data_IF_853404460275
#
_entry.id   IF_853404460275
#
_cell.length_a   1.000
_cell.length_b   1.000
_cell.length_c   1.000
_cell.angle_alpha   90.00
_cell.angle_beta   90.00
_cell.angle_gamma   90.00
#
_symmetry.space_group_name_H-M   'P 1'
#
loop_
_entity.id
_entity.type
_entity.pdbx_description
1 polymer ?
#
# COMPACT_ATOMS: atom_id res chain seq x y z
N UNK A 1 17.04 -23.66 -5.54
CA UNK A 1 17.70 -22.61 -5.94
C UNK A 1 16.60 -21.27 -5.59
N UNK A 2 16.43 -20.36 -4.68
CA UNK A 2 15.40 -19.92 -4.07
C UNK A 2 14.81 -18.66 -5.59
N UNK A 3 13.53 -18.85 -6.07
CA UNK A 3 13.08 -17.62 -6.18
C UNK A 3 12.86 -16.78 -5.64
N UNK A 4 14.07 -15.81 -5.59
CA UNK A 4 13.45 -14.15 -5.54
C UNK A 4 12.44 -13.40 -6.53
N UNK A 5 11.21 -13.07 -5.92
CA UNK A 5 10.58 -12.52 -6.92
C UNK A 5 10.75 -11.22 -7.30
N UNK A 6 12.00 -11.41 -8.62
CA UNK A 6 12.06 -10.32 -9.52
C UNK A 6 10.56 -9.41 -9.79
N UNK A 7 10.59 -8.51 -9.16
CA UNK A 7 9.32 -8.01 -9.96
C UNK A 7 9.57 -7.37 -11.31
N UNK A 8 8.81 -8.00 -12.35
CA UNK A 8 9.41 -7.84 -13.57
C UNK A 8 9.51 -6.48 -14.17
N UNK A 9 10.94 -6.15 -14.73
CA UNK A 9 10.95 -4.91 -15.29
C UNK A 9 10.06 -3.93 -15.84
N UNK A 10 9.18 -5.33 -16.69
CA UNK A 10 7.91 -4.97 -17.25
C UNK A 10 6.73 -4.17 -17.17
N UNK A 11 6.69 -4.95 -15.93
CA UNK A 11 5.17 -4.85 -15.09
C UNK A 11 5.45 -3.49 -14.13
N UNK A 12 6.50 -2.84 -13.42
CA UNK A 12 6.80 -1.96 -13.37
C UNK A 12 6.48 -0.75 -14.07
N UNK A 13 7.26 -0.46 -15.30
CA UNK A 13 6.98 0.13 -16.31
C UNK A 13 5.49 0.51 -17.05
N UNK A 14 4.58 -0.84 -16.89
CA UNK A 14 3.18 -0.68 -17.19
C UNK A 14 2.74 0.09 -16.08
N UNK A 15 2.94 -0.27 -15.29
CA UNK A 15 2.15 0.29 -13.63
C UNK A 15 2.32 1.52 -13.39
N UNK A 16 3.33 2.39 -13.78
CA UNK A 16 3.97 3.07 -14.04
C UNK A 16 3.09 3.81 -15.07
N UNK A 17 3.13 3.63 -16.69
CA UNK A 17 2.94 4.15 -17.76
C UNK A 17 1.51 4.50 -17.20
N UNK A 18 0.53 3.05 -16.78
CA UNK A 18 -1.17 3.42 -16.30
C UNK A 18 -1.79 4.53 -15.26
N UNK A 19 -0.82 4.23 -13.99
CA UNK A 19 -0.96 5.10 -12.53
C UNK A 19 -0.51 6.96 -13.14
N UNK A 20 -1.29 7.52 -12.71
CA UNK A 20 -0.86 9.20 -13.04
C UNK A 20 -0.19 9.29 -11.82
N UNK A 21 0.81 9.98 -11.78
CA UNK A 21 1.46 10.56 -10.86
C UNK A 21 2.27 9.48 -9.96
N UNK A 22 2.86 8.71 -9.99
CA UNK A 22 4.10 7.69 -9.30
C UNK A 22 5.52 8.82 -9.83
N UNK A 23 6.35 9.03 -8.28
CA UNK A 23 7.18 9.87 -8.72
C UNK A 23 8.19 8.67 -9.17
N UNK A 24 8.81 9.25 -10.06
CA UNK A 24 9.69 8.72 -11.18
C UNK A 24 11.20 9.17 -11.16
N UNK A 25 11.91 8.23 -11.46
CA UNK A 25 13.67 8.81 -12.16
C UNK A 25 13.86 8.35 -13.63
N UNK A 26 15.09 8.25 -14.00
CA UNK A 26 15.47 7.38 -15.20
C UNK A 26 15.29 6.14 -14.93
N UNK A 27 15.74 5.34 -13.87
CA UNK A 27 15.73 3.71 -13.51
C UNK A 27 14.29 3.06 -12.86
N UNK A 28 12.90 4.29 -12.67
CA UNK A 28 11.60 3.86 -12.17
C UNK A 28 11.15 4.60 -11.02
N UNK A 29 9.79 3.98 -10.30
CA UNK A 29 9.47 4.39 -9.18
C UNK A 29 10.58 5.14 -8.21
N UNK A 30 10.21 6.17 -7.85
CA UNK A 30 11.26 6.68 -6.29
C UNK A 30 10.49 6.54 -5.06
N UNK A 31 11.00 6.24 -4.42
CA UNK A 31 10.29 5.56 -3.24
C UNK A 31 11.48 6.63 -1.73
N UNK A 32 10.51 7.46 -1.24
CA UNK A 32 11.27 8.17 0.32
C UNK A 32 11.50 7.24 1.19
N UNK A 33 10.65 6.18 1.36
CA UNK A 33 10.60 5.29 3.01
C UNK A 33 10.24 3.49 2.32
N UNK A 34 10.75 2.91 3.01
CA UNK A 34 11.33 1.22 2.83
C UNK A 34 9.51 1.00 2.37
N UNK A 35 8.54 1.38 3.57
CA UNK A 35 7.05 1.26 3.03
C UNK A 35 6.42 1.35 1.69
N UNK A 36 6.76 2.22 1.25
CA UNK A 36 6.21 2.95 -0.07
C UNK A 36 6.35 1.71 -1.18
N UNK A 37 7.73 0.99 -1.20
CA UNK A 37 8.30 0.44 -2.22
C UNK A 37 7.57 -0.84 -2.08
N UNK A 38 7.41 -1.32 -0.50
CA UNK A 38 6.41 -2.67 -0.68
C UNK A 38 4.87 -2.61 -0.90
N UNK A 39 4.22 -0.99 -0.45
CA UNK A 39 3.17 -1.26 -1.34
C UNK A 39 2.51 -1.21 -2.22
N UNK A 40 3.86 -0.65 -3.13
CA UNK A 40 3.76 -0.60 -4.66
C UNK A 40 4.07 -2.06 -5.06
N UNK A 41 4.86 -2.71 -4.54
CA UNK A 41 4.95 -4.19 -4.93
C UNK A 41 3.86 -5.07 -4.55
N UNK A 42 3.12 -4.97 -3.38
CA UNK A 42 1.75 -5.07 -3.50
C UNK A 42 0.85 -5.12 -4.70
N UNK A 43 0.61 -3.52 -4.56
CA UNK A 43 -0.13 -3.38 -5.82
C UNK A 43 -0.20 -4.13 -7.21
N UNK A 44 0.60 -3.91 -7.62
CA UNK A 44 1.16 -5.16 -8.44
C UNK A 44 1.25 -6.52 -8.93
N UNK A 45 1.55 -7.42 -7.42
CA UNK A 45 1.38 -8.81 -7.44
C UNK A 45 -0.63 -8.99 -7.62
N UNK A 46 -0.77 -7.98 -6.79
CA UNK A 46 -2.69 -7.76 -7.25
C UNK A 46 -3.13 -7.78 -8.16
N UNK A 47 -2.65 -6.72 -9.12
CA UNK A 47 -2.79 -6.60 -10.38
C UNK A 47 -2.46 -7.65 -11.25
N UNK A 48 -1.76 -8.34 -11.19
CA UNK A 48 -0.78 -9.46 -11.92
C UNK A 48 -1.85 -10.69 -11.53
N UNK A 49 -2.57 -10.85 -10.63
CA UNK A 49 -3.37 -11.68 -10.60
C UNK A 49 -4.71 -11.60 -10.57
N UNK A 50 -5.28 -10.49 -11.51
CA UNK A 50 -6.16 -10.32 -11.73
C UNK A 50 -7.25 -9.92 -10.62
N UNK A 51 -7.32 -9.39 -9.31
CA UNK A 51 -7.76 -8.77 -8.56
C UNK A 51 -8.09 -7.69 -9.20
N UNK A 52 -7.93 -6.48 -9.80
CA UNK A 52 -8.52 -5.25 -10.42
C UNK A 52 -7.44 -5.37 -11.36
N UNK A 53 -8.38 -4.06 -12.23
CA UNK A 53 -7.42 -3.05 -13.60
C UNK A 53 -6.70 -1.97 -13.08
N UNK A 54 -5.89 -1.21 -13.90
CA UNK A 54 -5.17 -0.35 -13.80
C UNK A 54 -6.13 0.72 -13.56
N UNK A 55 -7.44 0.81 -14.75
CA UNK A 55 -7.95 2.04 -15.06
C UNK A 55 -9.29 1.97 -13.59
N UNK A 56 -9.74 0.76 -12.94
CA UNK A 56 -10.64 0.85 -11.98
C UNK A 56 -9.59 1.66 -10.81
N UNK A 57 -8.32 1.16 -10.34
CA UNK A 57 -6.94 1.82 -9.54
C UNK A 57 -7.10 2.98 -9.68
N UNK A 58 -6.57 3.44 -11.73
CA UNK A 58 -6.98 5.25 -11.04
C UNK A 58 -7.83 6.01 -10.95
N UNK A 59 -9.23 4.90 -11.10
CA UNK A 59 -10.89 6.02 -10.60
C UNK A 59 -10.66 5.86 -8.94
N UNK A 60 -10.20 4.55 -8.64
CA UNK A 60 -9.83 4.33 -6.82
C UNK A 60 -9.17 5.99 -6.20
N UNK A 61 -8.03 5.56 -7.02
CA UNK A 61 -6.96 6.83 -6.34
C UNK A 61 -7.31 7.96 -6.39
N UNK A 62 -7.96 8.41 -7.50
CA UNK A 62 -8.56 9.71 -7.83
C UNK A 62 -9.35 9.88 -6.57
N UNK A 63 -10.37 9.24 -6.67
CA UNK A 63 -11.28 9.37 -5.45
C UNK A 63 -10.62 9.81 -3.58
N UNK A 64 -9.44 8.96 -3.50
CA UNK A 64 -9.07 9.08 -2.40
C UNK A 64 -8.11 10.57 -2.11
N UNK A 65 -7.95 10.63 -3.06
CA UNK A 65 -6.80 11.84 -3.32
C UNK A 65 -7.76 13.17 -2.88
N UNK A 66 -8.67 12.74 -3.75
CA UNK A 66 -9.83 14.24 -3.88
C UNK A 66 -10.73 14.23 -2.02
N UNK A 67 -10.57 13.42 -1.74
CA UNK A 67 -11.01 12.84 -0.28
C UNK A 67 -10.23 13.58 1.01
N UNK A 68 -8.95 12.96 0.61
CA UNK A 68 -7.85 13.91 1.08
C UNK A 68 -7.74 15.51 0.78
N UNK A 69 -7.59 15.88 0.01
CA UNK A 69 -7.87 17.03 -0.18
C UNK A 69 -8.87 17.86 0.36
N UNK A 70 -10.17 17.36 0.16
CA UNK A 70 -11.30 18.04 1.22
C UNK A 70 -11.08 17.74 2.50
N UNK A 71 -10.39 17.27 2.62
CA UNK A 71 -9.77 17.55 4.55
C UNK A 71 -8.54 17.79 5.18
N UNK A 72 -8.19 18.54 4.12
CA UNK A 72 -7.45 19.93 4.41
C UNK A 72 -5.45 19.17 3.87
N UNK A 73 -5.67 18.24 3.42
CA UNK A 73 -4.16 17.36 2.96
C UNK A 73 -3.84 18.48 1.96
N UNK A 74 -2.36 19.37 1.98
CA UNK A 74 -1.56 19.68 1.23
C UNK A 74 -1.09 19.03 0.23
N UNK A 75 -1.22 19.26 -0.77
CA UNK A 75 -0.73 18.91 -2.40
C UNK A 75 0.59 19.37 -2.34
N UNK A 76 1.26 18.68 -1.43
CA UNK A 76 3.06 18.50 -1.60
C UNK A 76 3.50 17.24 -1.84
N UNK A 77 2.47 15.97 -2.49
CA UNK A 77 3.12 15.12 -2.49
C UNK A 77 3.44 14.08 -1.64
N UNK A 78 4.07 14.72 -0.42
CA UNK A 78 4.53 13.78 0.99
C UNK A 78 3.43 12.51 1.64
N UNK A 79 2.10 13.26 0.78
CA UNK A 79 0.78 12.08 1.27
C UNK A 79 0.56 10.87 -0.03
N UNK A 80 1.14 11.19 -1.01
CA UNK A 80 0.59 10.56 -2.05
C UNK A 80 1.02 8.80 -1.91
N UNK A 81 1.72 8.41 -1.36
CA UNK A 81 1.80 6.72 -0.95
C UNK A 81 0.79 6.89 -0.11
N UNK A 82 0.09 7.37 0.86
CA UNK A 82 -0.68 7.02 1.69
C UNK A 82 -1.80 6.98 1.12
N UNK A 83 -2.45 8.07 -0.34
CA UNK A 83 -3.12 7.91 -0.87
C UNK A 83 -3.59 6.53 -1.37
N UNK A 84 -2.04 6.13 -2.12
CA UNK A 84 -1.72 4.59 -2.94
C UNK A 84 -2.44 3.83 -1.87
N UNK A 85 -1.85 3.90 -0.62
CA UNK A 85 -2.16 2.73 0.46
C UNK A 85 -3.74 2.45 1.00
N UNK A 86 -4.33 3.38 1.20
CA UNK A 86 -5.35 3.55 1.38
C UNK A 86 -6.64 3.35 0.02
N UNK A 87 -5.87 3.61 -1.38
CA UNK A 87 -6.76 3.08 -2.70
C UNK A 87 -6.48 1.17 -2.42
N UNK A 88 -5.28 0.74 -2.20
CA UNK A 88 -4.69 -0.73 -1.76
C UNK A 88 -5.54 -1.50 -1.27
N UNK A 89 -5.72 -0.78 0.07
CA UNK A 89 -6.77 -1.24 1.12
C UNK A 89 -8.33 -1.11 0.81
N UNK A 90 -8.59 -0.61 0.43
CA UNK A 90 -10.12 -0.09 -0.26
C UNK A 90 -10.19 -1.32 -1.21
N UNK A 91 -9.53 -1.06 -2.27
CA UNK A 91 -9.72 -2.28 -3.23
C UNK A 91 -9.92 -3.62 -2.43
N UNK A 92 -8.62 -3.86 -2.06
CA UNK A 92 -8.84 -5.37 -1.38
C UNK A 92 -9.53 -5.81 -0.49
N UNK A 93 -10.66 -5.05 0.47
CA UNK A 93 -11.52 -4.89 1.05
C UNK A 93 -12.80 -5.33 -0.18
N UNK A 94 -13.29 -4.16 -1.31
CA UNK A 94 -14.31 -4.65 -2.13
C UNK A 94 -14.19 -5.59 -2.71
N UNK A 95 -13.09 -5.80 -3.17
CA UNK A 95 -12.58 -7.57 -4.29
C UNK A 95 -13.09 -8.46 -2.97
N UNK A 96 -13.11 -8.66 -1.72
CA UNK A 96 -13.42 -9.30 -0.79
C UNK A 96 -12.05 -10.18 -0.59
N UNK A 97 -10.91 -10.19 -1.09
CA UNK A 97 -9.43 -10.25 -0.79
C UNK A 97 -9.14 -10.28 1.06
N UNK A 98 -9.86 -9.42 1.31
CA UNK A 98 -9.59 -9.68 2.87
C UNK A 98 -11.19 -8.31 3.12
N UNK A 99 -11.12 -7.81 4.48
CA UNK A 99 -12.54 -7.04 4.83
C UNK A 99 -11.87 -5.57 5.80
N UNK A 100 -12.43 -4.76 5.48
CA UNK A 100 -11.91 -3.19 6.14
C UNK A 100 -11.93 -3.53 8.02
N UNK A 101 -12.59 -4.77 8.73
CA UNK A 101 -12.68 -4.85 9.79
C UNK A 101 -11.20 -5.79 10.25
N UNK A 102 -10.70 -6.80 9.20
CA UNK A 102 -9.35 -7.43 9.98
C UNK A 102 -8.78 -6.15 9.20
N UNK A 103 -8.33 -5.44 8.41
CA UNK A 103 -6.91 -4.76 8.39
C UNK A 103 -7.37 -3.99 9.82
N UNK A 104 -8.68 -3.06 9.85
CA UNK A 104 -8.10 -2.30 11.18
C UNK A 104 -8.29 -3.31 12.73
N UNK A 105 -8.16 -4.97 12.31
CA UNK A 105 -7.96 -5.69 13.53
C UNK A 105 -6.35 -5.62 13.60
N UNK A 106 -5.59 -5.57 12.69
CA UNK A 106 -3.96 -5.67 12.41
C UNK A 106 -3.35 -4.60 12.48
N UNK A 107 -3.87 -3.94 11.91
CA UNK A 107 -3.36 -2.21 12.55
C UNK A 107 -3.32 -1.77 13.67
N UNK A 108 -4.45 -2.28 14.38
CA UNK A 108 -4.60 -2.27 15.77
C UNK A 108 -3.44 -3.20 16.72
N UNK A 109 -3.67 -4.28 16.04
CA UNK A 109 -2.62 -5.68 16.74
C UNK A 109 -1.35 -4.95 16.47
N UNK A 110 -0.80 -4.12 15.51
CA UNK A 110 0.71 -3.74 15.03
C UNK A 110 0.98 -2.79 15.91
N UNK A 111 0.10 -1.70 16.38
CA UNK A 111 -0.02 -0.42 17.38
C UNK A 111 0.11 -1.70 18.70
N UNK A 112 -0.41 -2.31 19.18
CA UNK A 112 0.03 -3.15 20.24
C UNK A 112 1.52 -3.27 20.45
N UNK A 113 1.30 -4.24 19.20
CA UNK A 113 3.19 -5.21 19.30
C UNK A 113 3.86 -4.17 19.57
N UNK A 114 3.75 -2.68 18.81
CA UNK A 114 4.74 -1.77 19.19
C UNK A 114 4.63 -1.33 20.36
N UNK A 115 3.84 -0.58 20.92
CA UNK A 115 3.80 0.10 22.47
C UNK A 115 4.48 -1.05 23.39
N UNK A 116 4.16 -2.20 23.50
CA UNK A 116 4.80 -3.61 24.09
C UNK A 116 6.21 -3.84 24.08
N UNK A 117 6.60 -3.53 23.05
CA UNK A 117 8.26 -4.00 22.33
C UNK A 117 9.03 -2.99 22.85
N UNK A 118 10.08 -2.97 24.04
CA UNK A 118 11.33 -2.36 24.65
C UNK A 118 12.13 -1.66 22.67
N UNK A 119 12.79 -0.47 23.15
CA UNK A 119 13.32 -0.18 21.71
C UNK A 119 14.50 -0.84 21.73
N UNK A 120 14.88 -0.95 20.43
CA UNK A 120 15.94 -1.71 20.32
C UNK A 120 15.86 -3.91 19.92
N UNK A 121 14.54 -3.82 20.33
CA UNK A 121 14.18 -5.13 20.18
C UNK A 121 13.06 -5.53 19.19
N UNK A 122 13.50 -6.08 18.09
CA UNK A 122 12.44 -6.54 17.00
C UNK A 122 10.74 -6.32 17.69
N UNK A 123 10.60 -5.75 16.87
CA UNK A 123 8.36 -6.45 17.18
C UNK A 123 7.81 -7.49 16.36
N UNK A 124 7.33 -8.00 16.93
CA UNK A 124 6.83 -9.37 17.00
C UNK A 124 5.22 -9.42 17.30
N UNK A 125 4.21 -9.63 15.76
CA UNK A 125 2.78 -9.77 16.29
C UNK A 125 2.41 -11.13 16.83
N UNK A 126 2.03 -11.42 17.89
CA UNK A 126 1.35 -12.24 18.97
C UNK A 126 -0.29 -12.50 18.57
N UNK A 127 -0.28 -13.70 19.34
CA UNK A 127 -2.03 -13.78 19.13
C UNK A 127 -2.58 -12.89 20.28
N UNK A 128 -1.76 -12.93 21.04
CA UNK A 128 -2.41 -11.58 21.80
C UNK A 128 -2.88 -10.46 21.84
N UNK A 129 -2.09 -9.67 20.79
CA UNK A 129 -2.34 -8.25 20.26
C UNK A 129 -3.30 -8.27 19.61
N UNK A 130 -4.26 -9.07 19.29
CA UNK A 130 -5.48 -9.56 18.46
C UNK A 130 -6.76 -9.09 19.70
N UNK A 131 -6.06 -9.55 20.98
CA UNK A 131 -7.32 -9.46 21.90
C UNK A 131 -7.68 -8.14 22.58
N UNK A 132 -8.92 -7.72 22.58
CA UNK A 132 -9.60 -6.27 22.94
C UNK A 132 -9.15 -6.23 24.58
#
# INVERSE_FOLDING_TARGET
MSDTPFIEPNAARRATEAVPGIPRDEGGPVFREPWEAHAFAMALALHDRGVFTWPEWAAKLAEEIKKAQAAGDPDTGETYYRHWLATLERMVAEKGVTTSKALADYHDAWERAAQRTPHGTPIELKAEDFRR
#
